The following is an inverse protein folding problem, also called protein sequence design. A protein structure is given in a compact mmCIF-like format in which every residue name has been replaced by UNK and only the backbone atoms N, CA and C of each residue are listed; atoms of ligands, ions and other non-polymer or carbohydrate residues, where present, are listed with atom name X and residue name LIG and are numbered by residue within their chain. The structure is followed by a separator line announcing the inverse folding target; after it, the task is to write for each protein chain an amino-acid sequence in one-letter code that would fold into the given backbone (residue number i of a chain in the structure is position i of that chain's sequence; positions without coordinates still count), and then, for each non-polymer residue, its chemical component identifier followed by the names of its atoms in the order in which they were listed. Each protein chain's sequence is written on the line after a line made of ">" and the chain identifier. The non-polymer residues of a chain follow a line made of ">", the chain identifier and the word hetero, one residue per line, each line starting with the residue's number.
data_IF_664271625016
#
_entry.id   IF_664271625016
#
_cell.length_a   1.000
_cell.length_b   1.000
_cell.length_c   1.000
_cell.angle_alpha   90.00
_cell.angle_beta   90.00
_cell.angle_gamma   90.00
#
_symmetry.space_group_name_H-M   'P 1'
#
loop_
_entity.id
_entity.type
_entity.pdbx_description
1 polymer ?
#
# COMPACT_ATOMS: atom_id res chain seq x y z
N UNK A 1 -3.02 -9.56 14.89
CA UNK A 1 -4.43 -8.68 14.50
C UNK A 1 -4.15 -8.94 12.88
N UNK A 2 -4.08 -9.57 12.01
CA UNK A 2 -4.12 -9.65 10.41
C UNK A 2 -4.78 -8.89 9.65
N UNK A 3 -4.98 -7.86 9.78
CA UNK A 3 -5.87 -7.03 8.51
C UNK A 3 -6.05 -7.15 7.41
N UNK A 4 -6.79 -7.96 6.70
CA UNK A 4 -7.39 -8.77 5.37
C UNK A 4 -6.93 -7.53 4.42
N UNK A 5 -6.28 -7.27 3.85
CA UNK A 5 -6.87 -5.61 2.68
C UNK A 5 -6.94 -6.45 1.53
N UNK A 6 -8.55 -6.04 0.78
CA UNK A 6 -8.58 -6.72 -0.19
C UNK A 6 -7.93 -6.23 -1.57
N UNK A 7 -8.12 -7.36 -2.54
CA UNK A 7 -6.85 -7.39 -3.91
C UNK A 7 -7.40 -5.86 -4.18
N UNK A 8 -8.27 -5.54 -4.76
CA UNK A 8 -8.59 -3.73 -5.32
C UNK A 8 -8.18 -2.72 -4.48
N UNK A 9 -8.13 -2.95 -3.25
CA UNK A 9 -7.32 -2.26 -2.29
C UNK A 9 -5.63 -2.03 -2.19
N UNK A 10 -5.30 -3.01 -2.54
CA UNK A 10 -3.71 -2.96 -2.77
C UNK A 10 -3.42 -2.88 -4.04
N UNK A 11 -4.20 -3.40 -5.45
CA UNK A 11 -3.74 -2.70 -6.77
C UNK A 11 -4.49 -1.21 -6.53
N UNK A 12 -5.27 -0.54 -6.18
CA UNK A 12 -5.57 1.27 -5.92
C UNK A 12 -4.31 1.54 -5.40
N UNK A 13 -3.66 1.23 -3.80
CA UNK A 13 -2.53 1.84 -3.56
C UNK A 13 -1.47 1.75 -4.09
N UNK A 14 -1.03 0.45 -4.87
CA UNK A 14 0.42 -0.20 -5.64
C UNK A 14 0.23 1.51 -6.77
N UNK A 15 -0.71 1.76 -8.08
CA UNK A 15 -1.29 1.99 -8.75
C UNK A 15 -1.33 3.99 -8.30
N UNK A 16 -1.40 3.99 -7.11
CA UNK A 16 -1.05 5.71 -7.15
C UNK A 16 0.16 6.01 -6.60
N UNK A 17 0.72 4.80 -5.66
CA UNK A 17 2.47 4.96 -5.86
C UNK A 17 3.28 4.75 -6.84
N UNK A 18 3.09 4.54 -8.04
CA UNK A 18 3.77 3.90 -9.30
C UNK A 18 3.27 5.42 -10.24
N UNK A 19 2.26 5.89 -9.83
CA UNK A 19 1.52 7.36 -10.73
C UNK A 19 2.45 8.43 -10.08
N UNK A 20 3.16 8.17 -8.68
CA UNK A 20 3.52 8.92 -7.61
C UNK A 20 2.67 10.24 -7.02
N UNK A 21 1.38 9.83 -7.36
CA UNK A 21 0.34 10.58 -6.64
C UNK A 21 0.19 10.53 -5.03
N UNK A 22 1.29 9.90 -4.43
CA UNK A 22 1.63 9.06 -3.10
C UNK A 22 2.76 8.70 -2.61
N UNK A 23 3.47 8.74 -1.70
CA UNK A 23 4.93 7.81 -1.34
C UNK A 23 4.42 6.61 -0.99
N UNK A 24 4.95 5.39 -0.33
CA UNK A 24 4.74 4.59 -0.17
C UNK A 24 4.28 4.87 1.87
N UNK A 25 5.52 5.66 1.75
CA UNK A 25 5.21 6.07 3.73
C UNK A 25 3.62 7.17 4.11
N UNK A 26 3.34 8.01 2.84
CA UNK A 26 1.96 8.22 3.02
C UNK A 26 1.09 7.35 2.66
N UNK A 27 0.99 6.43 2.00
CA UNK A 27 0.14 5.43 2.06
C UNK A 27 -0.01 4.43 3.00
N UNK A 28 1.27 4.51 3.99
CA UNK A 28 0.86 3.84 4.96
C UNK A 28 0.04 4.92 6.13
N UNK A 29 0.54 6.46 6.43
CA UNK A 29 -0.27 6.76 7.28
C UNK A 29 -1.46 7.10 6.88
N UNK A 30 -1.95 7.47 5.58
CA UNK A 30 -3.32 7.81 5.25
C UNK A 30 -4.43 6.47 5.17
N UNK A 31 -3.61 5.57 5.16
CA UNK A 31 -4.60 3.86 5.56
C UNK A 31 -4.90 3.31 6.20
N UNK A 32 -3.79 3.89 7.40
CA UNK A 32 -3.11 3.26 8.44
C UNK A 32 -2.65 2.08 8.48
N UNK A 33 -1.69 1.56 7.38
CA UNK A 33 -1.23 0.20 7.23
C UNK A 33 0.16 0.18 8.01
N UNK A 34 -0.44 -0.60 8.92
CA UNK A 34 0.81 -0.92 9.92
C UNK A 34 1.83 -2.28 8.95
N UNK A 35 3.00 -1.61 9.45
CA UNK A 35 4.04 -2.95 8.87
C UNK A 35 4.95 -1.61 8.03
N UNK A 36 6.34 -1.40 8.48
CA UNK A 36 6.99 -0.73 7.57
C UNK A 36 7.61 -1.15 5.65
N UNK A 37 7.21 -2.15 5.99
CA UNK A 37 7.48 -2.91 4.73
C UNK A 37 6.26 -3.24 3.66
N UNK A 38 5.13 -3.39 4.18
CA UNK A 38 3.75 -3.75 3.88
C UNK A 38 3.48 -3.46 2.30
N UNK A 39 3.44 -2.26 2.30
CA UNK A 39 3.39 -1.78 0.31
C UNK A 39 4.61 -1.77 -0.21
N UNK A 40 5.75 -2.08 0.82
CA UNK A 40 7.18 -2.32 -0.22
C UNK A 40 6.45 -4.19 -0.81
N UNK A 41 5.69 -5.05 0.04
CA UNK A 41 5.83 -6.00 -0.36
C UNK A 41 4.91 -6.08 -1.84
N UNK A 42 3.68 -5.35 -1.47
CA UNK A 42 2.58 -5.10 -2.52
C UNK A 42 2.89 -4.32 -4.08
N UNK A 43 3.93 -3.45 -3.65
CA UNK A 43 5.08 -2.89 -4.98
C UNK A 43 5.59 -4.24 -5.70
N UNK A 44 6.02 -4.82 -4.87
CA UNK A 44 7.04 -6.18 -5.87
C UNK A 44 6.06 -7.01 -5.76
N UNK A 45 5.06 -7.25 -5.40
CA UNK A 45 4.12 -8.12 -6.05
C UNK A 45 2.91 -8.23 -7.13
N UNK A 46 2.93 -6.77 -7.27
CA UNK A 46 1.74 -6.18 -8.26
C UNK A 46 2.07 -4.77 -9.11
#
# INVERSE_FOLDING_TARGET
>A
MIILYPLSFKIAVVEQVEKGEMTYKQAQQRYGIQGRSTVLVWLRKY
#
